data_IF_848492624401
#
_entry.id   IF_848492624401
#
_cell.length_a   1.000
_cell.length_b   1.000
_cell.length_c   1.000
_cell.angle_alpha   90.00
_cell.angle_beta   90.00
_cell.angle_gamma   90.00
#
_symmetry.space_group_name_H-M   'P 1'
#
loop_
_entity.id
_entity.type
_entity.pdbx_description
1 polymer ?
#
# COMPACT_ATOMS: atom_id res chain seq x y z
N UNK A 1 19.13 34.19 -33.64
CA UNK A 1 18.78 33.85 -31.94
C UNK A 1 18.02 32.33 -32.15
N UNK A 2 17.76 32.03 -33.26
CA UNK A 2 16.64 30.74 -33.02
C UNK A 2 17.30 29.27 -33.49
N UNK A 3 18.63 29.82 -33.56
CA UNK A 3 19.73 28.26 -33.83
C UNK A 3 20.26 27.61 -32.20
N UNK A 4 20.06 29.36 -31.75
CA UNK A 4 21.29 28.58 -30.68
C UNK A 4 20.23 27.79 -29.19
N UNK A 5 18.76 27.76 -29.42
CA UNK A 5 17.72 27.29 -28.58
C UNK A 5 17.07 25.57 -28.86
N UNK A 6 17.66 25.44 -30.23
CA UNK A 6 17.80 24.47 -30.80
C UNK A 6 18.44 23.44 -30.41
N UNK A 7 19.59 23.90 -30.17
CA UNK A 7 21.00 23.04 -29.64
C UNK A 7 21.00 22.94 -28.23
N UNK A 8 20.46 23.40 -27.18
CA UNK A 8 20.56 23.60 -26.03
C UNK A 8 19.20 22.45 -25.59
N UNK A 9 18.21 22.47 -25.96
CA UNK A 9 17.04 21.22 -26.15
C UNK A 9 17.63 20.01 -26.80
N UNK A 10 18.50 20.01 -28.01
CA UNK A 10 18.81 18.66 -27.91
C UNK A 10 19.97 18.30 -27.26
N UNK A 11 21.20 18.93 -26.83
CA UNK A 11 22.12 18.51 -25.70
C UNK A 11 21.23 18.18 -24.58
N UNK A 12 19.91 18.99 -23.93
CA UNK A 12 19.60 18.35 -22.72
C UNK A 12 18.91 17.06 -22.81
N UNK A 13 17.88 16.76 -24.03
CA UNK A 13 17.32 15.55 -24.51
C UNK A 13 18.67 14.46 -24.58
N UNK A 14 19.79 14.28 -25.04
CA UNK A 14 20.54 13.21 -24.97
C UNK A 14 21.29 13.34 -23.82
N UNK A 15 21.42 13.71 -22.97
CA UNK A 15 21.42 13.27 -21.51
C UNK A 15 20.94 13.20 -21.01
N UNK A 16 20.11 13.57 -20.74
CA UNK A 16 19.01 12.75 -20.03
C UNK A 16 18.83 11.00 -20.73
N UNK A 17 18.76 11.02 -21.70
CA UNK A 17 18.87 9.55 -22.56
C UNK A 17 19.90 8.60 -22.03
N UNK A 18 21.17 9.37 -21.94
CA UNK A 18 22.31 8.31 -21.14
C UNK A 18 21.94 8.25 -19.91
N UNK A 19 21.81 9.03 -19.13
CA UNK A 19 21.22 8.57 -17.14
C UNK A 19 20.38 7.76 -17.87
N UNK A 20 19.24 7.56 -18.01
CA UNK A 20 18.12 6.92 -18.32
C UNK A 20 18.47 5.22 -18.45
N UNK A 21 19.52 5.10 -19.10
CA UNK A 21 20.16 4.26 -19.79
C UNK A 21 21.41 3.56 -18.97
N UNK A 22 21.81 4.26 -18.50
CA UNK A 22 22.81 3.86 -17.41
C UNK A 22 21.93 3.56 -16.24
N UNK A 23 21.09 4.11 -15.36
CA UNK A 23 20.51 3.78 -14.02
C UNK A 23 19.80 2.47 -14.80
N UNK A 24 18.90 2.16 -15.89
CA UNK A 24 18.20 0.93 -16.17
C UNK A 24 19.11 -0.05 -15.94
N UNK A 25 20.58 -0.28 -16.31
CA UNK A 25 21.28 -1.25 -16.51
C UNK A 25 21.50 -1.54 -14.53
N UNK A 26 21.97 -0.62 -13.94
CA UNK A 26 22.30 -0.35 -12.62
C UNK A 26 21.28 -1.13 -12.21
N UNK A 27 19.44 -0.96 -11.96
CA UNK A 27 18.72 -1.76 -12.06
C UNK A 27 18.65 -3.15 -11.84
N UNK A 28 19.06 -3.52 -13.12
CA UNK A 28 19.26 -4.61 -13.56
C UNK A 28 19.70 -5.16 -13.18
N UNK A 29 21.34 -5.28 -12.92
CA UNK A 29 22.35 -5.45 -12.14
C UNK A 29 22.10 -6.15 -10.38
N UNK A 30 21.19 -4.88 -10.17
CA UNK A 30 20.63 -4.94 -8.56
C UNK A 30 19.81 -6.52 -9.12
N UNK A 31 18.60 -6.39 -9.43
CA UNK A 31 17.80 -7.53 -9.53
C UNK A 31 18.19 -8.75 -9.90
N UNK A 32 19.50 -9.00 -10.98
CA UNK A 32 20.02 -9.91 -10.78
C UNK A 32 20.47 -10.55 -9.70
N UNK A 33 21.45 -9.81 -8.69
CA UNK A 33 21.63 -10.65 -7.49
C UNK A 33 20.58 -10.95 -6.76
N UNK A 34 19.26 -10.57 -6.46
CA UNK A 34 18.53 -11.20 -5.89
C UNK A 34 17.32 -12.02 -6.61
N UNK A 35 17.82 -12.46 -7.83
CA UNK A 35 17.23 -13.52 -8.43
C UNK A 35 15.67 -12.63 -8.74
N UNK A 36 15.72 -11.66 -9.16
CA UNK A 36 14.16 -10.77 -9.30
C UNK A 36 13.65 -11.14 -10.16
N UNK A 37 12.23 -11.48 -10.36
CA UNK A 37 11.05 -11.96 -11.40
C UNK A 37 11.01 -11.19 -12.13
N UNK A 38 10.78 -9.87 -11.42
CA UNK A 38 10.17 -8.85 -12.24
C UNK A 38 9.78 -7.40 -11.29
N UNK A 39 9.83 -5.97 -11.95
CA UNK A 39 9.81 -5.02 -10.89
C UNK A 39 9.17 -3.73 -11.53
N UNK A 40 8.14 -2.66 -11.20
CA UNK A 40 7.77 -1.49 -11.51
C UNK A 40 8.65 -0.53 -11.12
N UNK A 41 9.31 0.74 -11.28
CA UNK A 41 9.64 1.68 -10.82
C UNK A 41 8.84 2.93 -11.13
N UNK A 42 9.01 4.08 -10.44
CA UNK A 42 8.25 5.32 -10.79
C UNK A 42 9.39 6.74 -9.68
N UNK A 43 9.65 7.35 -10.27
CA UNK A 43 10.26 8.14 -9.47
C UNK A 43 9.13 9.72 -9.54
N UNK A 44 8.91 10.38 -8.90
CA UNK A 44 8.61 11.64 -8.91
C UNK A 44 9.82 13.07 -8.06
N UNK A 45 9.41 14.15 -8.36
CA UNK A 45 10.13 15.32 -8.34
C UNK A 45 9.29 16.05 -8.84
N UNK A 46 9.15 17.30 -7.89
CA UNK A 46 8.44 18.85 -7.77
C UNK A 46 7.42 17.96 -8.51
N UNK A 47 6.69 17.45 -8.01
CA UNK A 47 4.89 17.00 -8.53
C UNK A 47 4.91 15.98 -10.28
N UNK A 48 6.04 16.20 -10.76
CA UNK A 48 6.09 15.75 -12.17
C UNK A 48 7.02 13.93 -11.46
N UNK A 49 6.42 13.14 -12.59
CA UNK A 49 6.87 11.82 -12.97
C UNK A 49 8.00 12.18 -13.65
N UNK A 50 9.94 11.69 -12.91
CA UNK A 50 10.70 12.18 -13.74
C UNK A 50 11.38 10.98 -14.89
N UNK A 51 10.39 9.49 -14.01
CA UNK A 51 11.22 8.12 -14.17
C UNK A 51 10.62 7.40 -14.28
N UNK A 52 9.89 6.01 -14.67
CA UNK A 52 8.88 5.31 -15.01
C UNK A 52 9.43 4.18 -16.16
N UNK A 53 9.64 3.01 -15.45
CA UNK A 53 10.13 1.55 -16.39
C UNK A 53 9.92 0.45 -15.21
N UNK A 54 9.60 -0.36 -16.16
CA UNK A 54 9.59 -2.14 -15.45
C UNK A 54 10.28 -2.46 -16.55
N UNK A 55 10.96 -3.53 -15.47
CA UNK A 55 11.67 -4.85 -15.55
C UNK A 55 11.61 -5.73 -15.53
N UNK A 56 12.11 -7.25 -15.91
CA UNK A 56 11.94 -8.82 -15.49
C UNK A 56 10.32 -9.28 -16.93
N UNK A 57 9.60 -10.47 -16.24
CA UNK A 57 8.68 -10.77 -16.57
C UNK A 57 7.88 -10.87 -15.41
N UNK A 58 6.49 -11.17 -16.45
CA UNK A 58 5.02 -11.74 -15.45
C UNK A 58 4.75 -13.39 -16.30
N UNK A 59 5.77 -13.90 -15.79
CA UNK A 59 5.56 -15.60 -16.49
C UNK A 59 4.13 -16.09 -15.98
N UNK A 60 3.61 -17.24 -16.39
CA UNK A 60 2.59 -17.91 -16.55
C UNK A 60 2.73 -18.51 -15.87
N UNK A 61 1.53 -19.38 -15.02
CA UNK A 61 1.84 -20.12 -13.64
C UNK A 61 1.96 -21.36 -14.45
N UNK A 62 0.93 -21.50 -15.25
CA UNK A 62 1.05 -22.97 -16.22
C UNK A 62 2.05 -23.39 -17.14
N UNK A 63 2.16 -22.15 -17.19
CA UNK A 63 3.56 -22.03 -18.85
C UNK A 63 4.78 -21.19 -18.29
N UNK A 64 5.52 -21.63 -17.26
CA UNK A 64 6.43 -20.16 -16.57
C UNK A 64 7.13 -19.90 -17.89
N UNK A 65 7.48 -20.60 -18.95
CA UNK A 65 8.28 -20.70 -20.17
C UNK A 65 7.43 -19.39 -21.00
N UNK A 66 6.39 -19.20 -20.84
CA UNK A 66 5.55 -18.45 -21.57
C UNK A 66 6.07 -16.95 -20.58
N UNK A 67 6.99 -16.46 -20.95
CA UNK A 67 7.47 -15.00 -20.17
C UNK A 67 7.17 -13.64 -21.11
N UNK A 68 6.16 -13.05 -20.26
CA UNK A 68 5.93 -11.93 -21.17
C UNK A 68 6.41 -10.61 -20.27
N UNK A 69 7.08 -9.43 -21.15
CA UNK A 69 7.58 -8.42 -20.34
C UNK A 69 6.68 -7.71 -19.71
N UNK A 70 6.69 -7.16 -18.32
CA UNK A 70 5.95 -6.52 -17.15
C UNK A 70 6.39 -5.09 -18.49
N UNK A 71 4.92 -4.62 -18.38
CA UNK A 71 4.67 -3.11 -18.61
C UNK A 71 4.44 -2.14 -17.59
N UNK A 72 4.58 -0.81 -17.80
CA UNK A 72 4.63 0.32 -17.05
C UNK A 72 2.67 0.28 -16.57
N UNK A 73 1.99 -0.34 -17.21
CA UNK A 73 0.49 0.25 -16.85
C UNK A 73 -0.04 -1.85 -16.31
N UNK A 74 1.31 -2.30 -15.72
CA UNK A 74 0.76 -3.73 -15.23
C UNK A 74 0.66 -3.41 -14.11
N UNK A 75 -0.44 -4.09 -13.72
CA UNK A 75 -1.43 -3.92 -12.14
C UNK A 75 -0.63 -5.17 -11.27
N UNK A 76 -0.54 -4.43 -10.00
CA UNK A 76 -0.04 -5.25 -8.48
C UNK A 76 -0.51 -5.10 -7.64
N UNK A 77 -0.69 -6.33 -6.89
CA UNK A 77 -1.64 -6.21 -5.92
C UNK A 77 -0.36 -5.90 -4.80
N UNK A 78 -0.94 -4.61 -3.65
CA UNK A 78 -0.19 -3.74 -3.19
C UNK A 78 0.06 -4.37 -1.87
N UNK A 79 -0.69 -5.25 -1.54
CA UNK A 79 -0.51 -5.87 -0.36
C UNK A 79 -0.70 -4.44 0.87
N UNK A 80 0.30 -4.27 2.76
CA UNK A 80 0.08 -3.71 2.63
C UNK A 80 -0.55 -1.97 2.61
N UNK A 81 0.29 -1.75 1.68
CA UNK A 81 0.44 -0.34 0.93
C UNK A 81 -1.19 0.24 0.78
N UNK A 82 -2.20 -0.83 0.69
CA UNK A 82 -3.62 -0.13 0.31
C UNK A 82 -4.05 0.05 1.64
N UNK A 83 -3.59 -0.27 2.89
CA UNK A 83 -3.72 0.92 3.84
C UNK A 83 -3.80 1.97 4.17
N UNK A 84 -2.84 2.71 3.03
CA UNK A 84 -2.95 4.12 3.00
C UNK A 84 -3.98 5.08 2.37
N UNK A 85 -5.32 4.00 1.58
CA UNK A 85 -6.39 4.49 0.88
C UNK A 85 -7.64 4.24 1.91
N UNK A 86 -7.21 3.33 2.86
CA UNK A 86 -8.51 2.84 4.03
C UNK A 86 -8.24 4.27 4.67
N UNK A 87 -6.83 4.38 5.59
CA UNK A 87 -7.07 5.88 6.10
C UNK A 87 -7.19 6.63 5.37
N UNK A 88 -7.19 7.06 4.25
CA UNK A 88 -7.44 8.59 3.60
C UNK A 88 -8.98 8.69 3.49
N UNK A 89 -9.73 7.24 3.27
CA UNK A 89 -11.13 7.35 3.18
C UNK A 89 -11.67 7.82 4.73
N UNK A 90 -11.30 7.13 5.78
CA UNK A 90 -11.71 7.57 7.23
C UNK A 90 -11.00 9.03 7.39
N UNK A 91 -10.07 9.40 6.84
CA UNK A 91 -9.79 10.61 7.27
C UNK A 91 -10.66 11.87 6.45
N UNK A 92 -11.16 11.07 5.41
CA UNK A 92 -12.11 11.95 4.64
C UNK A 92 -13.71 12.22 5.44
N UNK A 93 -13.79 10.80 6.06
CA UNK A 93 -15.06 10.98 6.66
C UNK A 93 -15.06 11.72 7.99
N UNK A 94 -13.33 11.59 8.83
CA UNK A 94 -13.13 12.72 9.63
C UNK A 94 -13.39 14.20 9.41
N UNK A 95 -13.06 14.81 8.30
CA UNK A 95 -12.98 16.16 7.67
C UNK A 95 -14.57 16.19 7.48
N UNK A 96 -15.45 15.16 7.11
CA UNK A 96 -17.07 15.52 7.15
C UNK A 96 -17.80 15.82 8.67
N UNK A 97 -16.77 15.30 9.52
CA UNK A 97 -17.75 14.98 10.89
C UNK A 97 -18.74 13.74 11.08
N UNK A 98 -18.54 12.86 10.39
CA UNK A 98 -19.30 11.62 10.52
C UNK A 98 -18.53 10.46 11.15
N UNK A 99 -17.26 10.58 11.83
CA UNK A 99 -16.25 10.41 12.41
C UNK A 99 -15.15 11.03 13.53
N UNK A 100 -15.04 10.65 14.42
CA UNK A 100 -14.33 10.93 15.62
C UNK A 100 -12.96 10.11 15.29
N UNK A 101 -12.00 10.11 15.58
CA UNK A 101 -10.74 9.96 16.14
C UNK A 101 -10.65 9.28 17.06
N UNK A 102 -10.72 9.88 17.87
CA UNK A 102 -10.50 9.63 19.62
C UNK A 102 -12.11 9.16 20.20
N UNK A 103 -13.03 8.86 18.86
CA UNK A 103 -14.55 8.13 19.52
C UNK A 103 -14.17 6.59 19.40
N UNK A 104 -15.00 5.90 20.29
CA UNK A 104 -14.88 4.66 20.19
C UNK A 104 -15.37 3.84 18.77
N UNK A 105 -15.03 3.20 18.72
CA UNK A 105 -15.18 2.27 17.50
C UNK A 105 -16.83 1.52 17.56
N UNK A 106 -17.21 1.36 18.48
CA UNK A 106 -18.75 0.38 19.06
C UNK A 106 -19.44 1.50 18.58
N UNK A 107 -19.43 2.66 18.43
CA UNK A 107 -20.59 3.60 18.22
C UNK A 107 -20.29 4.05 16.51
N UNK A 108 -19.76 3.11 15.49
CA UNK A 108 -20.08 2.98 14.16
C UNK A 108 -20.13 1.23 13.86
N UNK A 109 -20.07 0.67 14.95
CA UNK A 109 -19.41 -0.79 14.11
C UNK A 109 -21.24 -1.40 14.27
N UNK A 110 -22.05 -2.24 13.42
CA UNK A 110 -23.43 -3.24 13.84
C UNK A 110 -22.87 -4.19 15.64
N UNK A 111 -21.55 -4.36 15.98
CA UNK A 111 -21.64 -4.96 16.98
C UNK A 111 -20.14 -4.65 18.19
N UNK A 112 -20.47 -5.35 19.51
CA UNK A 112 -19.05 -4.96 20.05
C UNK A 112 -17.92 -5.50 19.76
N UNK A 113 -17.20 -4.62 19.82
CA UNK A 113 -15.18 -5.20 20.20
C UNK A 113 -15.15 -4.37 21.25
N UNK A 114 -14.42 -5.29 22.54
CA UNK A 114 -13.79 -4.74 23.62
C UNK A 114 -12.71 -5.72 23.75
N UNK A 115 -12.19 -5.13 24.43
CA UNK A 115 -10.82 -5.98 24.86
C UNK A 115 -11.38 -6.38 26.24
N UNK A 116 -10.94 -8.36 26.20
CA UNK A 116 -11.54 -8.63 27.47
C UNK A 116 -11.32 -8.43 29.03
N UNK A 117 -10.01 -8.15 29.05
CA UNK A 117 -9.23 -7.82 29.68
C UNK A 117 -8.85 -6.43 30.32
N UNK A 118 -9.51 -5.73 29.27
CA UNK A 118 -10.12 -4.16 29.64
C UNK A 118 -11.02 -3.56 29.01
N UNK A 119 -12.42 -4.15 29.63
CA UNK A 119 -13.38 -3.92 29.21
C UNK A 119 -14.20 -2.01 29.36
N UNK A 120 -13.64 -1.89 30.44
CA UNK A 120 -14.24 -0.38 30.33
C UNK A 120 -12.90 0.67 29.24
N UNK A 121 -12.04 0.19 29.17
CA UNK A 121 -11.25 0.72 28.41
C UNK A 121 -11.31 1.12 26.33
N UNK A 122 -12.26 1.69 26.08
CA UNK A 122 -12.57 2.00 24.71
C UNK A 122 -11.61 1.87 23.85
N UNK A 123 -11.67 0.89 22.45
CA UNK A 123 -10.69 1.45 21.39
C UNK A 123 -11.42 2.03 20.20
N UNK A 124 -10.27 3.03 19.97
CA UNK A 124 -10.95 4.23 19.59
C UNK A 124 -10.12 3.95 17.71
N UNK A 125 -10.93 4.26 17.06
CA UNK A 125 -10.24 4.65 15.63
C UNK A 125 -9.34 5.12 15.12
N UNK A 126 -8.47 6.11 15.98
CA UNK A 126 -6.90 6.58 16.22
C UNK A 126 -5.77 5.21 16.02
N UNK A 127 -6.65 4.53 17.41
CA UNK A 127 -6.49 3.14 17.68
C UNK A 127 -5.76 2.20 16.91
N UNK A 128 -7.25 2.09 15.77
CA UNK A 128 -7.13 0.89 14.85
C UNK A 128 -5.94 1.51 13.59
N UNK A 129 -6.25 2.99 13.56
CA UNK A 129 -5.16 3.17 12.19
C UNK A 129 -3.77 3.37 12.44
N UNK A 130 -3.27 3.22 13.90
CA UNK A 130 -2.32 3.55 14.70
C UNK A 130 -1.50 2.42 15.14
N UNK A 131 -2.48 1.12 14.33
CA UNK A 131 -1.61 -0.43 15.08
C UNK A 131 -1.77 -0.31 16.75
N UNK A 132 -2.81 0.67 17.61
CA UNK A 132 -2.57 0.26 19.13
C UNK A 132 -3.48 0.10 19.84
N UNK A 133 -4.67 -0.45 18.58
CA UNK A 133 -5.87 -1.06 19.60
C UNK A 133 -6.04 -2.44 20.72
N UNK A 134 -5.33 -3.28 20.81
CA UNK A 134 -4.86 -4.50 21.54
C UNK A 134 -5.10 -5.50 21.22
N UNK A 135 -5.58 -5.07 19.20
CA UNK A 135 -5.98 -6.15 19.12
C UNK A 135 -4.50 -6.75 17.97
N UNK A 136 -4.71 -8.08 18.18
CA UNK A 136 -3.76 -8.82 17.22
C UNK A 136 -4.36 -9.90 15.67
N UNK A 137 -3.66 -10.53 15.22
CA UNK A 137 -3.91 -11.39 13.85
C UNK A 137 -3.80 -13.08 13.89
N UNK A 138 -3.71 -13.08 15.35
CA UNK A 138 -3.58 -14.99 16.00
C UNK A 138 -4.23 -15.73 15.64
N UNK A 139 -5.68 -15.39 16.49
CA UNK A 139 -6.39 -16.36 16.16
C UNK A 139 -7.17 -15.97 14.82
N UNK A 140 -7.66 -15.35 14.50
CA UNK A 140 -8.54 -15.21 13.45
C UNK A 140 -7.71 -14.61 12.32
N UNK A 141 -6.83 -14.09 12.07
CA UNK A 141 -5.70 -13.62 11.02
C UNK A 141 -7.04 -12.26 11.10
N UNK A 142 -7.12 -12.04 9.84
CA UNK A 142 -7.71 -10.79 8.94
C UNK A 142 -9.60 -10.81 9.11
N UNK A 143 -9.98 -12.38 9.27
CA UNK A 143 -11.10 -12.44 9.07
C UNK A 143 -11.87 -12.08 9.82
N UNK A 144 -12.61 -11.23 9.43
CA UNK A 144 -13.73 -9.96 10.09
C UNK A 144 -15.27 -10.95 10.78
N UNK A 145 -15.49 -11.90 10.18
CA UNK A 145 -17.05 -12.13 10.38
C UNK A 145 -16.38 -13.71 11.13
N UNK A 146 -15.76 -14.58 11.38
CA UNK A 146 -14.84 -15.00 11.88
C UNK A 146 -14.33 -14.60 13.56
N UNK A 147 -13.72 -13.40 13.75
CA UNK A 147 -13.63 -12.68 14.93
C UNK A 147 -15.06 -12.03 15.43
N UNK A 148 -16.01 -11.50 14.52
CA UNK A 148 -17.13 -11.11 15.14
C UNK A 148 -17.95 -12.53 15.45
N UNK A 149 -18.23 -13.73 15.07
CA UNK A 149 -18.34 -14.71 15.73
C UNK A 149 -17.71 -15.50 17.04
N UNK A 150 -16.88 -15.38 16.82
CA UNK A 150 -15.78 -15.51 18.29
C UNK A 150 -16.59 -14.79 19.23
N UNK A 151 -16.79 -13.19 18.98
CA UNK A 151 -17.13 -12.36 20.18
C UNK A 151 -18.43 -12.33 20.92
N UNK A 152 -19.27 -13.08 19.71
CA UNK A 152 -20.54 -13.36 20.09
C UNK A 152 -20.88 -14.05 21.07
N UNK A 153 -19.50 -15.71 20.85
CA UNK A 153 -19.68 -16.85 21.24
C UNK A 153 -19.33 -16.14 22.88
N UNK A 154 -18.54 -15.45 22.97
CA UNK A 154 -18.29 -15.04 24.29
C UNK A 154 -16.18 -15.81 24.08
N UNK A 155 -15.91 -16.23 22.99
CA UNK A 155 -14.35 -16.22 22.70
C UNK A 155 -13.13 -15.42 22.14
N UNK A 156 -13.55 -14.33 22.74
CA UNK A 156 -12.93 -13.27 21.86
C UNK A 156 -11.40 -13.37 22.20
N UNK A 157 -10.95 -14.33 21.11
CA UNK A 157 -9.51 -14.54 20.58
C UNK A 157 -8.98 -13.10 19.78
N UNK A 158 -7.89 -13.24 19.55
CA UNK A 158 -7.21 -12.08 18.89
C UNK A 158 -7.10 -10.62 19.68
N UNK A 159 -6.74 -10.77 20.86
CA UNK A 159 -6.34 -9.66 21.68
C UNK A 159 -5.23 -10.19 22.57
N UNK A 160 -4.47 -8.83 22.73
CA UNK A 160 -3.50 -8.79 23.61
C UNK A 160 -3.83 -8.46 24.76
N UNK A 161 -2.53 -8.93 26.07
CA UNK A 161 -2.82 -8.94 27.21
C UNK A 161 -2.23 -7.06 28.12
N UNK A 162 -2.63 -6.44 27.29
CA UNK A 162 -2.44 -4.78 27.70
C UNK A 162 -3.46 -3.62 26.92
N UNK A 163 -3.54 -3.01 27.88
CA UNK A 163 -4.69 -2.19 27.39
C UNK A 163 -4.63 -1.56 26.03
N UNK A 164 -6.16 -0.87 25.32
CA UNK A 164 -5.79 -0.66 24.36
C UNK A 164 -4.95 0.93 24.48
N UNK A 165 -4.69 1.52 23.36
CA UNK A 165 -3.38 2.67 23.65
C UNK A 165 -1.90 2.06 23.82
N UNK A 166 -1.78 1.30 25.05
CA UNK A 166 -0.93 0.90 25.61
C UNK A 166 0.68 0.57 24.70
N UNK A 167 0.78 -0.16 23.68
CA UNK A 167 1.01 -0.30 23.10
C UNK A 167 1.10 -0.69 21.19
N UNK A 168 1.78 -0.18 20.72
CA UNK A 168 2.21 -0.48 19.62
C UNK A 168 1.68 -2.07 18.60
N UNK A 169 0.63 -2.68 17.95
CA UNK A 169 1.06 -4.05 17.56
C UNK A 169 0.17 -4.25 15.86
N UNK A 170 1.10 -4.48 15.30
CA UNK A 170 0.65 -4.54 13.81
C UNK A 170 -0.40 -5.74 13.39
N UNK A 171 -1.54 -4.92 13.23
CA UNK A 171 -2.89 -5.85 13.15
C UNK A 171 -3.61 -5.39 12.10
N UNK A 172 -3.71 -6.78 11.35
CA UNK A 172 -4.62 -6.41 9.78
C UNK A 172 -6.08 -6.41 10.36
N UNK A 173 -6.55 -7.16 11.53
CA UNK A 173 -7.74 -7.55 11.87
C UNK A 173 -8.44 -5.64 12.10
N UNK A 174 -7.79 -5.19 12.43
CA UNK A 174 -7.64 -3.73 12.45
C UNK A 174 -8.56 -2.42 11.41
N UNK A 175 -7.67 -2.88 10.41
CA UNK A 175 -8.09 -2.52 9.16
C UNK A 175 -9.46 -3.35 7.95
N UNK A 176 -9.45 -4.27 8.87
CA UNK A 176 -10.77 -5.29 8.60
C UNK A 176 -12.39 -4.23 8.91
N UNK A 177 -11.85 -4.20 10.81
CA UNK A 177 -12.85 -3.10 11.13
C UNK A 177 -12.80 -1.50 10.52
N UNK A 178 -12.37 -0.91 10.44
CA UNK A 178 -12.13 0.38 9.96
C UNK A 178 -12.63 -0.18 8.39
N UNK A 179 -12.43 -1.00 7.07
CA UNK A 179 -13.47 -1.05 6.53
C UNK A 179 -15.22 -0.74 7.18
N UNK A 180 -15.11 -2.23 8.06
CA UNK A 180 -16.66 -2.02 8.02
C UNK A 180 -17.13 -0.63 9.14
N UNK A 181 -16.74 0.40 9.61
CA UNK A 181 -16.79 1.79 9.75
C UNK A 181 -17.20 2.05 8.67
N UNK A 182 -16.54 2.15 7.61
CA UNK A 182 -16.43 2.88 6.17
C UNK A 182 -17.83 3.08 5.48
N UNK A 183 -18.37 1.45 6.35
CA UNK A 183 -19.34 0.47 5.48
C UNK A 183 -20.48 0.88 6.44
N UNK A 184 -20.53 1.23 7.44
CA UNK A 184 -21.65 1.71 8.13
C UNK A 184 -21.90 2.95 8.53
N UNK A 185 -20.99 3.93 8.51
CA UNK A 185 -21.07 5.31 8.13
C UNK A 185 -21.60 6.16 7.13
N UNK A 186 -21.33 4.97 6.00
CA UNK A 186 -21.35 5.67 4.33
C UNK A 186 -22.70 4.80 3.76
N UNK A 187 -23.34 3.86 4.53
CA UNK A 187 -24.34 3.01 3.48
C UNK A 187 -23.75 2.50 2.37
N UNK A 188 -22.29 2.07 1.86
CA UNK A 188 -21.73 1.76 1.06
C UNK A 188 -20.75 0.81 1.04
N UNK A 189 -20.35 -0.05 0.68
CA UNK A 189 -19.19 -0.95 0.34
C UNK A 189 -17.74 -0.18 0.31
N UNK A 190 -17.31 -0.76 1.16
CA UNK A 190 -15.70 0.47 1.42
C UNK A 190 -14.86 0.39 0.08
N UNK A 191 -14.62 -0.48 -1.27
CA UNK A 191 -14.35 -0.46 -2.15
C UNK A 191 -14.68 0.37 -3.23
N UNK A 192 -16.40 0.64 -3.03
CA UNK A 192 -16.98 1.54 -3.20
C UNK A 192 -17.22 2.90 -2.93
N UNK A 193 -16.73 3.47 -2.13
CA UNK A 193 -16.64 4.18 -1.49
C UNK A 193 -15.19 5.07 -1.86
N UNK A 194 -13.76 3.95 -2.06
CA UNK A 194 -12.67 4.47 -1.62
C UNK A 194 -12.50 4.93 -3.68
N UNK A 195 -13.31 3.95 -4.43
CA UNK A 195 -13.44 4.13 -5.71
C UNK A 195 -14.10 5.16 -6.29
N UNK A 196 -14.98 5.97 -5.45
CA UNK A 196 -15.82 7.26 -5.90
C UNK A 196 -15.28 8.45 -5.20
N UNK A 197 -14.33 8.64 -4.31
CA UNK A 197 -13.97 9.47 -3.72
C UNK A 197 -12.21 9.46 -3.55
N UNK A 198 -11.60 8.32 -4.03
CA UNK A 198 -10.12 8.62 -4.33
C UNK A 198 -10.34 8.60 -5.79
N UNK A 199 -10.19 6.63 -6.07
CA UNK A 199 -9.50 6.62 -7.42
C UNK A 199 -10.21 7.25 -8.49
N UNK A 200 -11.53 7.53 -8.72
CA UNK A 200 -12.31 8.36 -9.92
C UNK A 200 -11.90 9.61 -9.86
N UNK A 201 -11.88 10.75 -8.84
CA UNK A 201 -11.43 11.68 -8.65
C UNK A 201 -9.74 12.43 -8.98
N UNK A 202 -9.13 11.22 -8.73
CA UNK A 202 -7.73 11.14 -9.18
C UNK A 202 -7.49 10.53 -10.38
N UNK A 203 -8.25 9.75 -11.28
CA UNK A 203 -8.48 9.32 -12.81
C UNK A 203 -7.45 8.24 -12.50
N UNK A 204 -7.78 7.14 -11.35
CA UNK A 204 -6.56 6.16 -11.05
C UNK A 204 -7.38 4.95 -11.68
N UNK A 205 -6.05 4.13 -12.31
CA UNK A 205 -6.83 3.05 -12.65
C UNK A 205 -6.08 1.65 -11.79
N UNK A 206 -7.28 0.88 -10.68
CA UNK A 206 -6.89 0.49 -9.70
C UNK A 206 -8.52 0.01 -8.93
N UNK A 207 -8.20 -1.01 -7.89
CA UNK A 207 -9.52 -1.16 -7.23
C UNK A 207 -8.88 -2.44 -6.16
N UNK A 208 -10.03 -2.33 -5.25
CA UNK A 208 -9.86 -3.83 -3.79
C UNK A 208 -10.97 -4.82 -4.84
N UNK A 209 -11.68 -4.64 -5.51
CA UNK A 209 -12.24 -5.53 -5.89
C UNK A 209 -11.85 -5.88 -7.40
N UNK A 210 -10.93 -7.35 -7.67
CA UNK A 210 -10.15 -8.24 -8.50
C UNK A 210 -11.44 -8.07 -9.29
N UNK A 211 -12.47 -8.11 -9.61
CA UNK A 211 -13.24 -8.46 -10.83
C UNK A 211 -13.46 -7.46 -11.96
N UNK A 212 -12.93 -5.98 -10.99
CA UNK A 212 -12.35 -4.86 -11.60
C UNK A 212 -11.90 -4.36 -12.80
N UNK A 213 -10.77 -5.19 -12.30
CA UNK A 213 -9.50 -5.44 -12.89
C UNK A 213 -9.04 -6.31 -13.88
N UNK A 214 -8.61 -5.96 -15.41
CA UNK A 214 -8.43 -6.28 -16.35
C UNK A 214 -7.27 -7.41 -16.44
N UNK A 215 -7.78 -8.96 -16.28
CA UNK A 215 -7.06 -9.95 -16.31
C UNK A 215 -5.53 -9.55 -17.04
N UNK A 216 -5.34 -8.95 -18.57
CA UNK A 216 -4.24 -8.80 -19.24
C UNK A 216 -3.38 -8.22 -18.94
N UNK A 217 -3.72 -6.64 -17.86
CA UNK A 217 -3.08 -6.08 -17.22
C UNK A 217 -2.24 -6.68 -15.45
N UNK A 218 -2.77 -7.89 -15.31
CA UNK A 218 -2.52 -8.07 -13.90
C UNK A 218 -1.36 -8.66 -13.99
N UNK A 219 -0.26 -8.59 -13.34
CA UNK A 219 1.28 -8.96 -12.92
C UNK A 219 0.89 -9.68 -11.39
N UNK A 220 1.52 -11.56 -11.90
CA UNK A 220 1.62 -12.53 -11.21
C UNK A 220 2.59 -12.51 -9.99
N UNK A 221 2.21 -12.81 -8.76
CA UNK A 221 3.36 -12.55 -7.42
C UNK A 221 3.87 -14.13 -7.81
N UNK A 222 5.11 -14.18 -7.23
CA UNK A 222 5.87 -15.45 -7.12
C UNK A 222 6.50 -15.17 -5.98
N UNK A 223 6.25 -15.93 -4.65
CA UNK A 223 6.94 -16.31 -3.46
C UNK A 223 8.53 -17.12 -3.71
N UNK A 224 9.40 -16.52 -2.88
CA UNK A 224 10.74 -17.26 -2.85
C UNK A 224 11.01 -18.33 -1.83
N UNK A 225 11.12 -19.89 -2.34
CA UNK A 225 10.75 -20.79 -1.29
C UNK A 225 12.16 -20.90 -0.75
N UNK A 226 12.33 -20.72 0.42
CA UNK A 226 14.18 -20.55 1.23
C UNK A 226 14.50 -22.20 1.03
N UNK A 227 13.81 -22.87 1.45
CA UNK A 227 14.22 -24.34 1.31
C UNK A 227 14.32 -25.67 -0.03
N UNK A 228 13.43 -24.68 -0.75
CA UNK A 228 13.79 -25.57 -2.48
C UNK A 228 14.55 -24.76 -3.53
N UNK A 229 14.84 -23.30 -2.68
CA UNK A 229 15.26 -22.39 -3.24
C UNK A 229 15.19 -21.80 -4.86
N UNK A 230 13.57 -21.82 -5.48
CA UNK A 230 12.65 -21.75 -6.15
C UNK A 230 11.96 -21.13 -5.92
N UNK A 231 11.30 -20.44 -7.05
CA UNK A 231 9.57 -19.47 -6.82
C UNK A 231 8.92 -20.16 -6.83
N UNK A 232 8.00 -19.51 -6.30
CA UNK A 232 6.65 -20.70 -6.36
C UNK A 232 5.38 -19.59 -6.32
N UNK A 233 4.55 -19.87 -7.46
CA UNK A 233 4.03 -18.66 -7.74
C UNK A 233 2.26 -18.86 -6.95
N UNK A 234 1.58 -17.73 -6.58
CA UNK A 234 1.13 -17.46 -5.86
C UNK A 234 -0.69 -17.27 -6.17
N UNK A 235 -1.33 -18.14 -7.01
CA UNK A 235 -2.36 -17.79 -7.89
C UNK A 235 -3.52 -17.71 -7.17
N UNK A 236 -3.47 -17.97 -5.52
CA UNK A 236 -4.82 -17.48 -5.10
C UNK A 236 -4.80 -16.19 -5.05
N UNK A 237 -4.36 -15.48 -4.64
CA UNK A 237 -4.42 -14.37 -4.28
C UNK A 237 -5.20 -13.43 -6.08
N UNK A 238 -5.35 -14.19 -6.65
CA UNK A 238 -5.57 -13.98 -8.36
C UNK A 238 -6.76 -14.75 -8.63
N UNK A 239 -7.53 -15.21 -7.70
CA UNK A 239 -8.97 -15.78 -7.40
C UNK A 239 -10.30 -14.78 -8.11
N UNK A 240 -10.47 -14.84 -9.35
CA UNK A 240 -11.59 -14.03 -9.32
C UNK A 240 -13.25 -14.73 -9.29
N UNK A 241 -13.19 -16.18 -9.45
CA UNK A 241 -14.76 -16.66 -8.99
C UNK A 241 -14.76 -16.76 -7.73
N UNK A 242 -14.02 -17.06 -6.72
CA UNK A 242 -13.44 -16.31 -5.48
C UNK A 242 -14.42 -15.31 -4.84
N UNK A 243 -13.50 -13.84 -5.59
CA UNK A 243 -14.09 -13.05 -5.17
C UNK A 243 -15.57 -12.67 -5.78
N UNK A 244 -16.34 -13.36 -7.26
CA UNK A 244 -17.34 -12.74 -7.29
C UNK A 244 -18.08 -13.51 -6.45
N UNK A 245 -17.94 -15.22 -6.07
CA UNK A 245 -18.56 -15.45 -5.04
C UNK A 245 -19.10 -15.08 -3.66
N UNK A 246 -17.93 -14.26 -3.02
CA UNK A 246 -18.05 -13.72 -1.68
C UNK A 246 -19.06 -12.88 -1.66
N UNK A 247 -19.12 -11.80 -3.02
CA UNK A 247 -19.75 -10.72 -3.28
C UNK A 247 -21.15 -11.10 -3.55
N UNK A 248 -21.91 -12.23 -3.72
CA UNK A 248 -22.70 -12.93 -3.79
C UNK A 248 -24.15 -12.41 -2.54
N UNK A 249 -23.53 -13.02 -1.15
CA UNK A 249 -23.54 -12.48 -0.04
C UNK A 249 -23.24 -11.78 1.03
N UNK A 250 -22.75 -10.80 0.42
CA UNK A 250 -22.31 -10.12 0.88
C UNK A 250 -23.02 -9.03 1.63
N UNK A 251 -22.59 -9.21 3.26
CA UNK A 251 -23.23 -8.00 4.57
C UNK A 251 -21.94 -6.47 4.63
N UNK A 252 -22.57 -5.60 4.28
CA UNK A 252 -22.06 -4.39 4.41
C UNK A 252 -21.41 -4.37 5.69
N UNK A 253 -20.65 -4.21 6.39
CA UNK A 253 -19.93 -3.83 8.12
C UNK A 253 -19.64 -5.27 8.52
N UNK A 254 -19.60 -6.65 7.79
CA UNK A 254 -19.61 -7.89 7.98
C UNK A 254 -18.46 -8.48 7.37
N UNK A 255 -18.56 -8.30 5.89
CA UNK A 255 -18.05 -9.49 4.85
C UNK A 255 -16.52 -8.34 4.10
N UNK A 256 -16.00 -7.60 4.75
CA UNK A 256 -14.99 -6.70 4.38
C UNK A 256 -13.99 -7.24 4.16
N UNK A 257 -13.64 -8.70 5.09
CA UNK A 257 -12.45 -9.33 4.60
C UNK A 257 -12.40 -9.47 3.25
N UNK A 258 -13.31 -10.07 2.53
CA UNK A 258 -13.67 -10.51 1.04
C UNK A 258 -12.64 -9.43 0.08
N UNK A 259 -12.67 -8.33 0.53
CA UNK A 259 -11.63 -7.62 -0.61
C UNK A 259 -10.73 -7.07 0.90
N UNK A 260 -10.30 -7.73 0.92
CA UNK A 260 -9.20 -7.11 2.34
C UNK A 260 -8.95 -5.91 2.50
N UNK A 261 -9.64 -4.77 3.20
CA UNK A 261 -8.74 -3.78 3.25
C UNK A 261 -7.78 -3.12 3.69
N UNK A 262 -6.95 -4.21 4.49
CA UNK A 262 -5.66 -4.31 4.91
C UNK A 262 -4.72 -4.76 3.96
N UNK A 263 -4.95 -5.44 2.89
CA UNK A 263 -3.98 -5.54 1.87
C UNK A 263 -4.49 -5.64 0.22
N UNK A 264 -6.05 -5.26 0.12
CA UNK A 264 -6.51 -6.06 -1.04
C UNK A 264 -6.60 -5.09 -2.57
N UNK A 265 -5.83 -3.98 -2.45
CA UNK A 265 -5.97 -2.70 -3.17
C UNK A 265 -4.86 -3.27 -4.45
N UNK A 266 -5.45 -3.09 -5.56
CA UNK A 266 -4.36 -3.64 -7.01
C UNK A 266 -4.16 -2.05 -8.09
N UNK A 267 -3.21 -2.04 -8.28
CA UNK A 267 -2.79 -0.64 -9.08
C UNK A 267 -1.83 -0.98 -9.53
N UNK A 268 -1.15 0.11 -10.85
CA UNK A 268 -0.09 0.33 -11.42
C UNK A 268 1.04 0.87 -10.61
N UNK A 269 2.56 0.79 -11.01
CA UNK A 269 3.35 1.66 -9.98
C UNK A 269 2.81 3.43 -10.35
N UNK A 270 2.54 3.35 -11.62
CA UNK A 270 2.36 4.67 -12.30
C UNK A 270 1.19 5.74 -11.63
N UNK A 271 -0.01 4.72 -11.10
CA UNK A 271 -1.20 5.18 -10.90
C UNK A 271 -0.82 5.41 -9.38
N UNK A 272 -0.45 4.31 -8.64
CA UNK A 272 0.43 4.86 -7.27
C UNK A 272 1.02 5.96 -7.10
N UNK A 273 1.91 6.15 -8.06
CA UNK A 273 3.01 7.36 -7.83
C UNK A 273 2.08 8.97 -7.71
N UNK A 274 1.04 8.86 -8.26
CA UNK A 274 0.10 9.78 -8.68
C UNK A 274 -0.81 9.85 -7.36
N UNK A 275 -1.26 8.87 -6.47
CA UNK A 275 -1.44 8.72 -5.41
C UNK A 275 -0.61 9.13 -4.15
N UNK A 276 0.91 9.00 -4.21
CA UNK A 276 1.43 9.40 -3.59
C UNK A 276 1.56 10.97 -3.48
N UNK A 277 1.63 11.37 -4.59
CA UNK A 277 1.35 12.72 -4.91
C UNK A 277 0.03 13.92 -4.10
N UNK A 278 -0.76 13.26 -3.26
CA UNK A 278 -1.61 13.58 -2.46
C UNK A 278 -0.87 13.74 -1.49
N UNK A 279 0.11 12.89 -0.75
CA UNK A 279 0.53 13.08 0.89
C UNK A 279 1.85 14.15 0.38
N UNK A 280 2.43 14.16 -0.92
CA UNK A 280 3.75 14.95 -1.43
C UNK A 280 3.07 16.48 -1.49
N UNK A 281 1.64 16.71 -1.85
CA UNK A 281 1.10 18.21 -1.52
C UNK A 281 0.09 18.80 -1.09
N UNK A 282 0.50 17.94 0.41
CA UNK A 282 -0.76 18.80 1.04
C UNK A 282 -2.21 17.78 1.13
N UNK A 283 -2.57 16.84 0.67
CA UNK A 283 -4.03 16.58 0.25
C UNK A 283 -4.16 16.92 -0.65
N UNK A 284 -3.30 17.46 -2.00
CA UNK A 284 -3.70 17.89 -3.60
C UNK A 284 -2.84 17.16 -4.59
N UNK A 285 -3.78 16.68 -5.70
CA UNK A 285 -3.09 16.99 -6.84
C UNK A 285 -3.65 17.58 -8.21
N UNK A 286 -3.01 18.42 -8.29
CA UNK A 286 -3.62 19.40 -9.38
C UNK A 286 -3.99 20.56 -8.60
N UNK A 287 -5.47 20.78 -9.38
CA UNK A 287 -6.57 21.76 -8.31
C UNK A 287 -7.55 20.59 -7.50
N UNK A 288 -7.20 19.24 -7.49
CA UNK A 288 -8.39 18.68 -7.31
C UNK A 288 -7.74 18.33 -5.56
N UNK A 289 -8.71 18.23 -4.58
CA UNK A 289 -7.97 18.00 -3.16
C UNK A 289 -8.67 17.03 -2.66
N UNK A 290 -8.04 15.91 -2.22
CA UNK A 290 -8.28 14.25 -1.87
C UNK A 290 -8.22 14.47 -0.26
N UNK A 291 -7.68 15.52 0.40
CA UNK A 291 -7.25 15.74 2.03
C UNK A 291 -7.07 17.10 2.64
N UNK A 292 -7.26 17.80 3.61
CA UNK A 292 -6.79 18.60 3.99
C UNK A 292 -5.47 18.47 4.82
N UNK A 293 -4.53 19.60 4.36
CA UNK A 293 -3.64 19.61 4.95
C UNK A 293 -3.48 19.36 6.42
N UNK A 294 -3.69 19.66 7.33
CA UNK A 294 -4.23 19.06 8.62
C UNK A 294 -4.50 17.78 9.33
N UNK A 295 -5.29 17.16 7.71
CA UNK A 295 -5.45 15.56 8.34
C UNK A 295 -4.00 14.86 7.09
N UNK A 296 -3.50 14.92 6.56
CA UNK A 296 -2.12 15.00 5.61
C UNK A 296 -0.84 14.82 7.21
N UNK A 297 -0.75 16.04 7.71
CA UNK A 297 -0.34 16.25 9.35
C UNK A 297 -0.64 15.12 10.29
N UNK A 298 -1.86 14.92 10.39
CA UNK A 298 -2.01 14.05 11.24
C UNK A 298 -1.80 12.20 11.18
N UNK A 299 -1.77 12.00 9.31
CA UNK A 299 -1.54 10.82 9.14
C UNK A 299 -0.24 10.67 9.39
N UNK A 300 0.99 11.41 8.95
CA UNK A 300 2.58 11.47 9.17
C UNK A 300 2.57 11.54 10.46
N UNK A 301 1.91 11.93 11.24
CA UNK A 301 2.39 12.22 13.02
C UNK A 301 2.49 10.92 13.42
N UNK A 302 3.82 10.38 14.09
CA UNK A 302 3.82 9.02 14.88
C UNK A 302 3.07 9.16 16.36
N UNK A 303 2.19 8.03 16.06
CA UNK A 303 0.84 8.28 17.32
C UNK A 303 1.67 7.16 18.25
N UNK A 304 2.63 7.53 18.97
CA UNK A 304 3.21 6.94 20.73
C UNK A 304 4.66 6.86 20.21
N UNK A 305 5.35 6.72 21.31
CA UNK A 305 6.99 6.97 21.54
C UNK A 305 8.18 6.00 20.99
N UNK A 306 7.21 4.31 21.04
CA UNK A 306 7.75 3.40 20.49
C UNK A 306 7.95 2.63 19.07
N UNK A 307 7.42 3.77 18.58
CA UNK A 307 7.76 3.97 16.75
C UNK A 307 7.62 4.47 16.07
N UNK A 308 7.83 4.89 14.89
CA UNK A 308 7.50 5.89 13.81
C UNK A 308 6.13 5.95 12.97
N UNK A 309 5.20 5.31 13.42
CA UNK A 309 4.31 4.76 12.77
C UNK A 309 2.83 5.84 12.70
N UNK A 310 2.76 6.29 12.06
CA UNK A 310 1.31 7.25 11.96
C UNK A 310 -0.27 6.35 11.52
N UNK A 311 -0.76 6.92 10.47
CA UNK A 311 -2.19 6.24 9.76
C UNK A 311 -1.53 5.84 8.81
N UNK A 312 -0.96 4.48 8.45
CA UNK A 312 -0.29 3.99 7.60
C UNK A 312 0.44 4.79 6.62
N UNK A 313 0.89 5.20 7.62
CA UNK A 313 2.39 6.14 6.77
C UNK A 313 3.14 5.95 8.37
N UNK A 314 4.43 5.73 8.01
CA UNK A 314 5.65 5.66 9.08
C UNK A 314 7.16 6.27 8.25
N UNK A 315 7.96 6.89 8.99
CA UNK A 315 9.05 7.27 8.89
C UNK A 315 10.18 6.45 8.67
N UNK A 316 11.14 6.17 7.43
CA UNK A 316 12.09 5.60 7.01
C UNK A 316 13.42 6.25 7.06
N UNK A 317 14.14 6.91 7.84
CA UNK A 317 15.46 7.16 8.09
C UNK A 317 16.26 6.81 7.38
N UNK A 318 16.40 5.45 7.14
CA UNK A 318 17.52 4.48 6.75
C UNK A 318 17.59 4.06 5.32
N UNK A 319 16.42 4.88 4.49
CA UNK A 319 16.35 4.06 3.10
C UNK A 319 17.79 4.72 2.40
N UNK A 320 17.67 6.25 2.66
CA UNK A 320 18.45 7.21 2.39
C UNK A 320 19.47 7.63 3.26
N UNK A 321 20.16 8.03 3.43
CA UNK A 321 21.02 8.72 4.32
C UNK A 321 21.04 10.66 4.15
N UNK A 322 20.62 11.07 5.70
CA UNK A 322 20.13 12.49 5.73
C UNK A 322 18.77 13.03 5.43
N UNK A 323 17.94 11.74 4.83
CA UNK A 323 16.62 11.87 4.61
C UNK A 323 15.53 11.13 5.38
N UNK A 324 14.62 11.81 5.84
CA UNK A 324 13.14 10.66 6.30
C UNK A 324 12.50 10.83 5.35
N UNK A 325 12.21 9.13 4.54
CA UNK A 325 11.38 9.44 3.94
C UNK A 325 9.95 8.99 4.44
N UNK A 326 9.00 9.43 4.15
CA UNK A 326 7.42 9.22 4.63
C UNK A 326 6.93 8.21 3.76
N UNK A 327 6.05 7.44 3.96
CA UNK A 327 5.52 6.05 3.45
C UNK A 327 5.10 4.91 3.77
N UNK A 328 4.75 4.05 3.18
CA UNK A 328 4.48 2.87 3.47
C UNK A 328 5.07 1.49 2.52
N UNK A 329 5.10 0.24 3.31
CA UNK A 329 6.08 -0.51 2.40
C UNK A 329 4.81 -1.79 2.89
N UNK A 330 4.45 -2.80 1.55
CA UNK A 330 4.09 -3.81 1.80
C UNK A 330 4.83 -5.22 1.22
N UNK A 331 4.38 -6.23 2.13
CA UNK A 331 4.58 -7.36 1.99
C UNK A 331 4.41 -8.82 1.72
N UNK A 332 3.74 -9.11 0.45
CA UNK A 332 2.73 -10.65 0.78
C UNK A 332 2.68 -11.37 -0.02
N UNK A 333 2.64 -12.84 -0.26
CA UNK A 333 2.45 -13.45 -0.79
C UNK A 333 3.81 -13.73 -2.25
N UNK A 334 5.02 -12.69 -1.80
CA UNK A 334 5.88 -12.66 -2.93
C UNK A 334 5.96 -11.15 -3.51
N UNK A 335 4.78 -10.36 -3.42
CA UNK A 335 4.69 -9.32 -3.91
C UNK A 335 5.96 -8.30 -2.45
N UNK A 336 6.19 -7.25 -3.09
CA UNK A 336 7.24 -6.82 -2.38
C UNK A 336 7.10 -5.21 -2.91
N UNK A 337 6.11 -4.06 -2.14
CA UNK A 337 5.66 -3.08 -3.24
C UNK A 337 6.05 -1.64 -1.93
N UNK A 338 6.81 -0.59 -2.22
CA UNK A 338 7.05 0.22 -1.26
C UNK A 338 6.66 1.87 -2.28
N UNK A 339 6.13 2.97 -1.06
CA UNK A 339 5.65 4.22 -1.74
C UNK A 339 6.04 4.97 -0.57
N UNK A 340 6.92 5.78 -0.92
CA UNK A 340 7.89 6.44 -0.15
C UNK A 340 8.26 8.02 -0.95
N UNK A 341 8.78 9.08 -0.09
CA UNK A 341 8.39 10.49 -0.43
C UNK A 341 9.40 11.63 0.20
N UNK A 342 10.18 12.18 0.07
CA UNK A 342 10.68 13.32 1.18
C UNK A 342 9.70 14.40 1.34
N UNK A 343 9.18 14.89 2.43
CA UNK A 343 8.51 15.78 2.43
C UNK A 343 9.24 17.38 2.09
N UNK A 344 10.13 17.47 2.41
CA UNK A 344 11.43 18.68 2.38
C UNK A 344 12.03 19.14 1.21
N UNK A 345 12.60 18.43 0.87
CA UNK A 345 13.06 17.88 -0.85
C UNK A 345 11.89 17.68 -1.94
N UNK A 346 10.76 17.16 -1.61
CA UNK A 346 9.75 17.16 -2.46
C UNK A 346 10.29 15.90 -3.72
N UNK A 347 11.25 15.20 -3.76
CA UNK A 347 11.04 13.59 -4.33
C UNK A 347 10.22 12.34 -3.47
N UNK A 348 9.96 11.32 -4.85
CA UNK A 348 9.20 10.13 -3.66
C UNK A 348 9.21 8.94 -5.15
N UNK A 349 9.83 8.12 -4.62
CA UNK A 349 10.13 6.91 -5.00
C UNK A 349 8.24 5.68 -4.67
N UNK A 350 8.30 5.16 -6.05
CA UNK A 350 7.17 3.99 -5.86
C UNK A 350 7.70 2.30 -6.79
N UNK A 351 7.79 1.64 -6.04
CA UNK A 351 8.60 0.41 -6.48
C UNK A 351 7.57 -0.71 -6.32
N UNK A 352 7.20 -1.34 -7.05
CA UNK A 352 6.20 -2.83 -6.88
C UNK A 352 7.26 -4.18 -7.98
N UNK A 353 7.91 -5.06 -6.93
CA UNK A 353 8.37 -6.18 -7.21
C UNK A 353 7.06 -7.33 -7.42
N UNK A 354 7.30 -8.28 -8.29
CA UNK A 354 6.50 -9.39 -8.26
C UNK A 354 7.08 -10.64 -7.65
N UNK A 355 8.41 -10.50 -6.70
CA UNK A 355 9.08 -11.49 -6.72
C UNK A 355 10.40 -11.77 -6.11
N UNK A 356 11.22 -11.58 -5.61
CA UNK A 356 12.69 -11.67 -5.19
C UNK A 356 13.19 -12.55 -4.07
N UNK A 357 14.62 -13.29 -4.31
CA UNK A 357 14.97 -14.13 -3.48
C UNK A 357 15.35 -12.89 -2.09
N UNK A 358 14.42 -13.06 -0.77
CA UNK A 358 14.68 -12.15 0.37
C UNK A 358 15.53 -12.39 1.14
N UNK A 359 16.62 -13.66 0.84
CA UNK A 359 17.85 -14.12 1.49
C UNK A 359 19.03 -13.80 1.09
N UNK A 360 18.67 -13.25 -0.88
CA UNK A 360 20.11 -12.70 -1.62
C UNK A 360 20.75 -11.24 -0.73
N UNK A 361 21.83 -11.28 -0.36
CA UNK A 361 21.97 -9.92 -0.15
C UNK A 361 22.39 -10.17 1.24
N UNK A 362 22.47 -11.13 2.39
CA UNK A 362 22.67 -10.87 3.46
C UNK A 362 20.97 -10.34 3.99
N UNK A 363 20.01 -10.87 3.38
CA UNK A 363 18.52 -10.37 3.72
C UNK A 363 18.04 -9.02 3.32
N UNK A 364 19.40 -8.26 2.62
CA UNK A 364 19.05 -6.80 3.14
C UNK A 364 17.71 -6.64 1.76
N UNK A 365 16.80 -5.56 1.65
CA UNK A 365 15.45 -5.37 1.14
C UNK A 365 16.03 -4.81 -0.50
N UNK A 366 15.92 -5.34 -1.35
CA UNK A 366 16.01 -5.06 -3.40
C UNK A 366 15.61 -3.47 -3.52
N UNK A 367 14.42 -3.10 -2.63
CA UNK A 367 13.37 -2.35 -3.18
C UNK A 367 14.23 -0.85 -2.59
N UNK A 368 14.70 -0.83 -1.64
CA UNK A 368 16.14 -0.22 -0.79
C UNK A 368 16.86 0.23 -1.69
N UNK A 369 18.01 -0.85 -2.06
CA UNK A 369 19.21 -0.85 -2.96
C UNK A 369 18.83 0.44 -4.59
N UNK A 370 17.67 0.03 -4.76
CA UNK A 370 16.89 0.11 -6.02
C UNK A 370 16.97 1.92 -6.14
N UNK A 371 15.66 2.09 -4.49
CA UNK A 371 15.85 3.41 -4.22
C UNK A 371 17.45 4.63 -4.04
N UNK A 372 17.87 3.78 -3.82
CA UNK A 372 19.20 4.73 -3.57
C UNK A 372 19.84 4.75 -4.61
N UNK A 373 19.93 3.66 -5.77
CA UNK A 373 20.21 4.02 -7.00
C UNK A 373 19.49 5.26 -7.93
N UNK A 374 18.52 5.01 -7.88
CA UNK A 374 17.59 6.24 -8.66
C UNK A 374 17.70 7.35 -7.83
N UNK A 375 17.73 7.66 -6.41
CA UNK A 375 18.17 8.72 -5.46
C UNK A 375 19.62 9.13 -6.16
N UNK A 376 20.76 8.80 -6.63
CA UNK A 376 21.91 8.92 -6.86
C UNK A 376 22.31 9.80 -8.09
N UNK A 377 21.33 8.84 -9.22
CA UNK A 377 20.99 8.97 -10.49
C UNK A 377 20.41 10.36 -10.97
N UNK A 378 19.23 10.26 -9.84
CA UNK A 378 18.10 11.34 -11.35
C UNK A 378 18.05 12.27 -9.67
N UNK A 379 17.73 12.34 -8.70
CA UNK A 379 17.66 13.25 -7.71
C UNK A 379 19.08 14.15 -7.16
N UNK A 380 19.99 13.64 -6.68
CA UNK A 380 21.62 13.82 -6.12
C UNK A 380 22.12 14.76 -7.43
#
# INVERSE_FOLDING_TARGET
MKKSIVLFVLFFSVSLWGQTKDIGMEIRSIMDRYDAVGLSAVVVKDNRVIYSESFGYNPDYNAPELRRPIRNDGVYWLASVSKTFISTAIMQLVEKGKIRLDGDINNYLGFKVNNPKYPTVPITVRMLLSHRSSLNDDQYGWSLDKFIQGCNEGKPGSFNDYAPGAKYDYCNLGYSLLGAIIENVTGKRFDVYIDSKIIAPLRLYGSYNLTKIDRNRLVRAYNYDTKSQSFKGSPSVYNYSSVENSLKDYRLGYSTASLSPAGGMRMSAEDLSRFLRVFMNNGRVGWRRILRKESIQEMITPQGPDNNYGFALTTYPTIISGHNLIGMRGGSHGIHSIMVYDPEERFGFVLISNGYNTTAENGSDMNYRIIRALYNSLIK
#
